data_IF_470530641563
#
_entry.id   IF_470530641563
#
_cell.length_a   1.000
_cell.length_b   1.000
_cell.length_c   1.000
_cell.angle_alpha   90.00
_cell.angle_beta   90.00
_cell.angle_gamma   90.00
#
_symmetry.space_group_name_H-M   'P 1'
#
loop_
_entity.id
_entity.type
_entity.pdbx_description
1 polymer ?
#
# COMPACT_ATOMS: atom_id res chain seq x y z
N UNK A 1 20.07 9.19 -7.88
CA UNK A 1 20.77 8.92 -6.92
C UNK A 1 20.98 8.99 -5.87
N UNK A 2 21.77 8.27 -5.08
CA UNK A 2 21.79 8.39 -3.20
C UNK A 2 23.21 8.71 -3.40
N UNK A 3 23.73 10.00 -3.17
CA UNK A 3 25.12 10.52 -3.25
C UNK A 3 25.71 10.35 -2.29
N UNK A 4 25.43 10.17 -1.04
CA UNK A 4 25.38 9.95 0.45
C UNK A 4 25.90 8.45 0.26
N UNK A 5 24.73 7.69 0.21
CA UNK A 5 24.96 6.04 0.03
C UNK A 5 26.31 5.27 -0.92
N UNK A 6 26.15 6.39 -2.30
CA UNK A 6 27.39 5.79 -3.00
C UNK A 6 29.10 6.48 -2.66
N UNK A 7 28.77 7.51 -1.84
CA UNK A 7 30.35 8.30 -1.15
C UNK A 7 30.88 7.31 -0.02
N UNK A 8 29.80 6.44 0.57
CA UNK A 8 29.92 5.69 1.89
C UNK A 8 30.37 4.50 1.14
N UNK A 9 29.94 3.84 -0.27
CA UNK A 9 30.45 2.48 -0.37
C UNK A 9 31.80 3.13 -1.08
N UNK A 10 32.00 3.95 -1.74
CA UNK A 10 33.59 4.15 -2.40
C UNK A 10 34.74 4.23 -1.18
N UNK A 11 34.04 4.99 0.51
CA UNK A 11 35.19 5.18 1.34
C UNK A 11 35.17 3.87 1.83
N UNK A 12 34.30 2.85 2.04
CA UNK A 12 34.33 1.74 2.67
C UNK A 12 35.26 0.70 2.09
N UNK A 13 35.06 0.50 0.75
CA UNK A 13 35.99 -0.18 -0.36
C UNK A 13 36.95 0.48 -0.88
N UNK A 14 38.13 1.36 0.41
CA UNK A 14 38.91 2.41 -0.24
C UNK A 14 39.62 2.28 -1.35
N UNK A 15 38.42 3.35 -2.42
CA UNK A 15 38.72 3.30 -3.09
C UNK A 15 39.48 4.55 -3.73
N UNK A 16 40.72 4.13 -4.45
CA UNK A 16 41.92 5.30 -4.57
C UNK A 16 41.23 6.67 -5.35
N UNK A 17 40.20 6.89 -6.21
CA UNK A 17 39.51 7.66 -6.90
C UNK A 17 38.19 8.18 -6.49
N UNK A 18 38.02 7.84 -5.22
CA UNK A 18 36.42 8.29 -4.93
C UNK A 18 35.92 9.63 -5.42
N UNK A 19 36.85 10.56 -4.81
CA UNK A 19 36.12 11.79 -5.47
C UNK A 19 36.13 12.06 -6.82
N UNK A 20 36.65 12.00 -7.97
CA UNK A 20 36.91 11.98 -9.18
C UNK A 20 35.28 10.92 -9.88
N UNK A 21 34.89 9.52 -8.97
CA UNK A 21 34.20 8.84 -9.82
C UNK A 21 32.81 9.47 -9.68
N UNK A 22 32.88 10.24 -7.95
CA UNK A 22 31.47 11.05 -7.59
C UNK A 22 31.34 11.87 -8.20
N UNK A 23 32.25 13.03 -8.96
CA UNK A 23 32.10 13.76 -9.59
C UNK A 23 31.53 13.51 -11.04
N UNK A 24 32.02 12.72 -11.68
CA UNK A 24 31.61 12.26 -12.64
C UNK A 24 29.97 11.69 -12.44
N UNK A 25 29.72 11.14 -11.65
CA UNK A 25 28.27 10.80 -11.39
C UNK A 25 27.28 12.26 -11.36
N UNK A 26 27.99 13.31 -10.63
CA UNK A 26 27.51 13.98 -10.38
C UNK A 26 27.17 14.88 -11.18
N UNK A 27 28.10 15.10 -12.66
CA UNK A 27 27.94 15.80 -13.57
C UNK A 27 27.02 15.06 -14.86
N UNK A 28 27.32 13.80 -14.47
CA UNK A 28 26.56 12.70 -15.50
C UNK A 28 24.57 13.38 -15.29
N UNK A 29 24.14 12.94 -13.92
CA UNK A 29 22.74 13.27 -13.53
C UNK A 29 22.55 15.00 -13.70
N UNK A 30 23.36 15.57 -13.03
CA UNK A 30 22.97 17.29 -13.21
C UNK A 30 23.37 17.64 -14.76
N UNK A 31 23.90 17.28 -15.60
CA UNK A 31 24.10 17.45 -16.56
C UNK A 31 25.00 18.67 -17.06
N UNK A 32 24.12 20.20 -17.74
CA UNK A 32 24.67 21.04 -18.00
C UNK A 32 23.88 22.04 -16.71
N UNK A 33 23.84 21.44 -15.81
CA UNK A 33 23.52 22.24 -14.59
C UNK A 33 24.25 22.69 -13.59
N UNK A 34 25.54 21.89 -13.94
CA UNK A 34 27.14 22.03 -12.81
C UNK A 34 28.36 22.44 -13.89
N UNK A 35 28.74 23.15 -13.14
CA UNK A 35 30.00 23.21 -14.13
C UNK A 35 31.10 22.18 -13.84
N UNK A 36 32.47 22.10 -14.21
CA UNK A 36 33.25 21.22 -14.13
C UNK A 36 34.23 21.26 -12.62
N UNK A 37 34.18 22.75 -12.12
CA UNK A 37 34.69 23.40 -10.84
C UNK A 37 33.91 22.85 -9.71
N UNK A 38 32.59 23.37 -9.84
CA UNK A 38 31.69 22.99 -8.82
C UNK A 38 31.37 21.76 -8.68
N UNK A 39 31.22 20.94 -9.48
CA UNK A 39 31.22 19.49 -9.52
C UNK A 39 32.51 18.94 -8.59
N UNK A 40 33.57 19.68 -8.76
CA UNK A 40 34.70 19.10 -8.26
C UNK A 40 34.85 19.33 -6.46
N UNK A 41 34.38 20.83 -5.98
CA UNK A 41 33.59 21.08 -4.48
C UNK A 41 32.48 20.14 -4.29
N UNK A 42 31.78 19.67 -4.57
CA UNK A 42 30.35 18.94 -4.63
C UNK A 42 30.58 17.63 -4.31
N UNK A 43 32.25 17.44 -5.33
CA UNK A 43 31.74 15.60 -4.48
C UNK A 43 32.50 15.60 -3.68
N UNK A 44 33.80 16.73 -3.15
CA UNK A 44 34.76 16.77 -2.24
C UNK A 44 33.55 17.32 -0.45
N UNK A 45 32.55 17.64 -1.15
CA UNK A 45 31.90 18.08 0.21
C UNK A 45 31.22 16.66 0.81
N UNK A 46 30.55 15.98 -0.22
CA UNK A 46 30.34 14.92 -0.33
C UNK A 46 30.69 13.79 0.28
N UNK A 47 31.89 14.02 0.50
CA UNK A 47 32.62 12.57 0.43
C UNK A 47 33.12 12.82 1.93
N UNK A 48 33.22 14.25 1.91
CA UNK A 48 33.68 14.80 3.96
C UNK A 48 32.64 14.57 4.61
N UNK A 49 31.48 14.85 4.37
CA UNK A 49 30.30 14.63 5.04
C UNK A 49 30.00 12.85 5.35
N UNK A 50 30.26 11.93 3.85
CA UNK A 50 30.09 10.34 4.50
C UNK A 50 30.86 10.19 5.47
N UNK A 51 32.04 10.48 5.27
CA UNK A 51 33.50 10.13 6.21
C UNK A 51 32.96 10.38 7.47
N UNK A 52 32.25 12.05 8.00
CA UNK A 52 31.82 12.26 9.38
C UNK A 52 31.14 11.60 9.89
N UNK A 53 29.55 11.27 8.56
CA UNK A 53 28.62 10.04 8.98
C UNK A 53 28.99 8.83 9.56
N UNK A 54 29.95 8.26 8.44
CA UNK A 54 30.29 6.77 9.08
C UNK A 54 31.33 6.47 10.30
N UNK A 55 32.14 8.28 10.56
CA UNK A 55 32.50 7.74 12.22
C UNK A 55 31.95 8.20 13.37
N UNK A 56 30.71 8.64 13.20
CA UNK A 56 29.55 8.37 14.30
C UNK A 56 29.76 6.75 14.83
N UNK A 57 29.58 6.34 15.80
CA UNK A 57 29.80 5.09 16.60
C UNK A 57 28.82 5.59 17.72
N UNK A 58 27.71 4.40 18.26
CA UNK A 58 27.38 4.06 19.66
C UNK A 58 25.76 3.68 19.31
N UNK A 59 25.40 3.38 20.29
CA UNK A 59 23.79 2.82 20.60
C UNK A 59 22.80 2.88 19.49
N UNK A 60 22.15 4.69 19.79
CA UNK A 60 21.50 5.76 19.13
C UNK A 60 21.77 5.27 17.26
N UNK A 61 23.04 5.55 16.96
CA UNK A 61 23.38 6.01 15.83
C UNK A 61 23.63 4.78 14.63
N UNK A 62 23.75 3.80 15.40
CA UNK A 62 23.63 1.73 14.48
C UNK A 62 22.46 1.39 15.04
N UNK A 63 21.81 0.06 13.93
CA UNK A 63 20.81 -0.54 14.34
C UNK A 63 21.21 -1.70 13.56
N UNK A 64 20.67 -2.71 14.18
CA UNK A 64 20.53 -4.47 14.14
C UNK A 64 20.28 -4.71 12.40
N UNK A 65 21.34 -4.88 11.56
CA UNK A 65 20.76 -5.06 9.93
C UNK A 65 20.13 -6.58 10.40
N UNK A 66 19.52 -6.90 9.19
CA UNK A 66 18.87 -8.53 9.34
C UNK A 66 19.84 -9.05 8.53
N UNK A 67 20.25 -8.43 7.26
CA UNK A 67 21.19 -9.30 6.34
C UNK A 67 19.85 -9.92 5.19
N UNK A 68 19.00 -9.16 5.16
CA UNK A 68 17.77 -9.65 4.16
C UNK A 68 17.12 -7.48 3.75
N UNK A 69 17.32 -7.68 1.92
CA UNK A 69 16.83 -6.20 1.60
C UNK A 69 15.07 -6.00 1.60
N UNK A 70 14.95 -4.74 1.50
CA UNK A 70 13.41 -4.65 1.08
C UNK A 70 12.75 -5.74 -0.45
N UNK A 71 14.00 -5.23 -1.28
CA UNK A 71 13.92 -6.17 -2.76
C UNK A 71 13.66 -7.68 -3.07
N UNK A 72 15.07 -8.09 -1.93
CA UNK A 72 15.08 -9.54 -1.57
C UNK A 72 13.70 -10.21 -1.32
N UNK A 73 13.32 -9.70 0.38
CA UNK A 73 12.30 -10.16 0.73
C UNK A 73 11.13 -9.74 0.24
N UNK A 74 10.77 -9.05 -0.86
CA UNK A 74 9.36 -8.94 -0.81
C UNK A 74 8.69 -7.54 -0.16
N UNK A 75 9.31 -7.09 0.28
CA UNK A 75 8.25 -6.30 1.05
C UNK A 75 7.88 -5.10 0.23
N UNK A 76 6.76 -4.28 0.37
CA UNK A 76 5.81 -3.60 -0.08
C UNK A 76 5.37 -3.98 -1.74
N UNK A 77 5.30 -5.64 -1.64
CA UNK A 77 4.90 -6.34 -2.68
C UNK A 77 3.31 -7.30 -2.34
N UNK A 78 2.70 -7.17 -1.03
CA UNK A 78 1.40 -7.34 -0.49
C UNK A 78 1.90 -9.23 -1.16
N UNK A 79 3.13 -9.56 -0.70
CA UNK A 79 3.02 -11.28 -0.57
C UNK A 79 3.59 -11.75 0.68
N UNK A 80 4.05 -13.08 0.64
CA UNK A 80 4.01 -13.41 1.89
C UNK A 80 5.50 -12.83 3.18
N UNK A 81 6.36 -12.30 2.24
CA UNK A 81 7.72 -11.64 2.99
C UNK A 81 6.75 -10.28 3.51
N UNK A 82 5.95 -9.23 2.97
CA UNK A 82 5.54 -8.27 3.35
C UNK A 82 4.58 -8.03 4.16
N UNK A 83 3.83 -9.41 4.49
CA UNK A 83 3.08 -10.05 5.24
C UNK A 83 3.70 -10.03 7.06
N UNK A 84 4.90 -10.73 6.80
CA UNK A 84 5.92 -11.07 7.69
C UNK A 84 6.10 -9.77 8.23
N UNK A 85 6.57 -8.62 7.39
CA UNK A 85 7.36 -7.54 8.08
C UNK A 85 6.24 -6.62 8.62
N UNK A 86 5.25 -6.83 8.40
CA UNK A 86 4.10 -6.09 8.64
C UNK A 86 3.60 -6.51 10.33
N UNK A 87 3.45 -7.85 10.24
CA UNK A 87 3.81 -8.54 11.88
C UNK A 87 4.67 -7.72 12.77
N UNK A 88 6.16 -7.87 12.19
CA UNK A 88 7.21 -7.92 12.86
C UNK A 88 7.11 -5.78 13.28
N UNK A 89 6.49 -5.34 12.81
CA UNK A 89 6.09 -3.39 13.07
C UNK A 89 5.30 -3.78 14.18
N UNK A 90 3.87 -4.16 14.03
CA UNK A 90 2.98 -4.54 15.04
C UNK A 90 3.61 -5.01 16.01
N UNK A 91 4.57 -5.64 16.37
CA UNK A 91 5.60 -6.33 17.58
C UNK A 91 6.37 -4.85 17.92
N UNK A 92 7.20 -4.43 17.20
CA UNK A 92 7.85 -3.32 17.65
C UNK A 92 7.00 -1.94 17.88
N UNK A 93 6.13 -2.08 17.47
CA UNK A 93 5.20 -0.83 18.05
C UNK A 93 5.07 -1.24 19.56
N UNK A 94 4.30 -2.56 19.81
CA UNK A 94 3.56 -3.34 20.63
C UNK A 94 2.14 -2.70 20.75
N UNK A 95 1.50 -3.51 22.29
CA UNK A 95 0.49 -3.27 22.56
C UNK A 95 -0.05 -1.55 22.54
N UNK A 96 -0.93 -0.79 22.09
CA UNK A 96 -1.03 0.75 22.47
C UNK A 96 -2.73 0.91 23.12
N UNK A 97 -2.80 2.12 23.58
CA UNK A 97 -4.27 2.45 24.02
C UNK A 97 -5.67 2.56 22.89
N UNK A 98 -5.23 2.24 21.50
CA UNK A 98 -6.40 2.37 20.65
C UNK A 98 -7.32 1.06 20.53
N UNK A 99 -8.13 1.39 20.04
CA UNK A 99 -9.13 0.08 19.72
C UNK A 99 -9.01 -1.24 19.05
N UNK A 100 -8.24 -0.01 17.57
CA UNK A 100 -7.50 -1.27 17.02
C UNK A 100 -6.27 -0.50 16.39
N UNK A 101 -5.08 -1.44 16.65
CA UNK A 101 -3.96 -0.96 16.47
C UNK A 101 -3.08 -1.59 15.58
N UNK A 102 -1.92 -1.59 15.12
CA UNK A 102 -1.10 -2.14 14.09
C UNK A 102 -1.03 -3.93 14.63
N UNK A 103 -1.06 -4.49 16.11
CA UNK A 103 -0.90 -5.72 16.28
C UNK A 103 -2.22 -6.71 14.95
N UNK A 104 -3.34 -5.22 14.96
CA UNK A 104 -4.32 -5.91 14.43
C UNK A 104 -4.40 -6.33 12.44
N UNK A 105 -3.21 -5.29 11.96
CA UNK A 105 -2.73 -5.67 10.52
C UNK A 105 -4.15 -5.33 9.63
N UNK A 106 -5.11 -4.32 10.62
CA UNK A 106 -6.70 -3.51 9.33
C UNK A 106 -5.81 -2.52 8.65
N UNK A 107 -6.88 -2.14 8.08
CA UNK A 107 -6.55 -1.10 6.93
C UNK A 107 -6.27 0.16 7.81
N UNK A 108 -6.98 0.13 9.09
CA UNK A 108 -7.01 1.34 9.48
C UNK A 108 -6.47 1.65 10.89
N UNK A 109 -5.84 2.51 12.01
CA UNK A 109 -5.96 2.34 13.02
C UNK A 109 -7.61 3.14 13.87
N UNK A 110 -7.97 2.26 14.99
CA UNK A 110 -9.33 2.92 15.84
C UNK A 110 -8.72 3.75 17.10
N UNK A 111 -8.86 4.75 17.51
CA UNK A 111 -9.40 5.47 18.77
C UNK A 111 -10.89 5.80 18.98
N UNK A 112 -11.14 5.72 20.28
CA UNK A 112 -12.12 6.11 21.38
C UNK A 112 -11.82 7.75 21.17
N UNK A 113 -13.39 8.32 20.89
CA UNK A 113 -13.25 9.25 20.95
C UNK A 113 -14.43 9.68 22.76
N UNK A 114 -13.63 10.55 23.31
CA UNK A 114 -14.08 10.65 24.46
C UNK A 114 -15.39 11.20 24.85
N UNK A 115 -16.47 10.25 24.91
CA UNK A 115 -17.92 10.59 25.60
C UNK A 115 -18.91 9.79 24.55
N UNK A 116 -18.92 9.15 23.49
CA UNK A 116 -19.90 9.01 22.73
C UNK A 116 -20.26 8.18 21.92
N UNK A 117 -19.48 7.06 22.69
CA UNK A 117 -19.49 5.50 21.68
C UNK A 117 -18.77 5.75 20.13
N UNK A 118 -18.49 6.82 19.76
CA UNK A 118 -17.67 7.08 18.47
C UNK A 118 -16.92 6.89 18.70
N UNK A 119 -16.36 6.08 17.63
CA UNK A 119 -14.42 5.77 16.99
C UNK A 119 -14.19 6.86 15.84
N UNK A 120 -12.81 7.30 16.11
CA UNK A 120 -12.20 7.83 14.94
C UNK A 120 -11.46 6.90 14.20
N UNK A 121 -11.18 6.72 13.07
CA UNK A 121 -10.40 6.34 11.97
C UNK A 121 -9.38 7.35 11.49
N UNK A 122 -8.17 5.98 11.61
CA UNK A 122 -7.13 7.30 11.04
C UNK A 122 -6.41 6.36 10.34
N UNK A 123 -6.18 6.32 9.02
CA UNK A 123 -4.92 5.71 8.21
C UNK A 123 -4.12 6.84 7.28
N UNK A 124 -3.31 6.00 6.47
CA UNK A 124 -1.75 6.77 5.36
C UNK A 124 -1.69 5.47 4.82
N UNK A 125 -1.96 5.84 3.69
CA UNK A 125 -1.37 5.18 2.36
C UNK A 125 -0.36 5.89 1.32
N UNK A 126 0.55 5.49 1.15
CA UNK A 126 1.85 5.52 0.02
C UNK A 126 1.64 5.88 -1.23
N UNK A 127 2.02 7.04 -2.27
CA UNK A 127 1.81 6.76 -3.46
C UNK A 127 2.88 5.70 -3.94
N UNK A 128 1.73 5.44 -5.21
CA UNK A 128 2.24 3.74 -5.90
C UNK A 128 3.51 4.36 -6.54
N UNK A 129 4.81 4.22 -6.16
CA UNK A 129 6.54 4.98 -6.13
C UNK A 129 6.96 4.76 -7.71
N UNK A 130 6.18 4.02 -8.47
CA UNK A 130 6.01 3.86 -10.12
C UNK A 130 5.49 5.14 -10.66
N UNK A 131 4.50 5.71 -10.31
CA UNK A 131 4.33 6.83 -11.16
C UNK A 131 4.83 8.31 -10.27
N UNK A 132 5.81 8.13 -10.23
CA UNK A 132 6.81 9.19 -9.82
C UNK A 132 6.89 10.44 -11.03
N UNK A 133 6.58 9.76 -12.17
CA UNK A 133 6.55 10.32 -13.19
C UNK A 133 5.49 11.21 -13.71
N UNK A 134 4.39 11.04 -13.41
CA UNK A 134 3.57 11.12 -13.45
C UNK A 134 2.29 11.50 -11.92
N UNK A 135 2.37 12.86 -12.14
CA UNK A 135 2.30 13.43 -10.42
C UNK A 135 0.76 13.60 -10.50
N UNK A 136 0.18 14.08 -11.34
CA UNK A 136 -1.24 13.48 -10.91
C UNK A 136 -1.51 12.52 -11.44
N UNK A 137 -1.73 11.61 -11.49
CA UNK A 137 -1.83 9.90 -11.20
C UNK A 137 -1.84 9.85 -10.18
N UNK A 138 -0.47 9.67 -9.64
CA UNK A 138 0.28 9.48 -8.29
C UNK A 138 -0.66 10.08 -6.69
N UNK A 139 -1.06 11.18 -7.09
CA UNK A 139 -1.99 12.42 -6.11
C UNK A 139 -3.12 11.54 -6.22
N UNK A 140 -3.82 11.65 -7.91
CA UNK A 140 -5.60 11.04 -7.23
C UNK A 140 -5.72 9.53 -7.13
N UNK A 141 -4.71 8.51 -7.33
CA UNK A 141 -4.97 7.44 -6.89
C UNK A 141 -4.00 6.94 -5.69
N UNK A 142 -3.09 7.82 -4.67
CA UNK A 142 -3.07 7.53 -3.14
C UNK A 142 -4.64 8.59 -2.53
N UNK A 143 -4.93 9.52 -3.25
CA UNK A 143 -5.90 10.27 -2.56
C UNK A 143 -7.03 9.14 -2.33
N UNK A 144 -7.64 8.82 -3.57
CA UNK A 144 -8.50 7.41 -3.33
C UNK A 144 -8.17 6.32 -2.67
N UNK A 145 -7.05 5.36 -2.47
CA UNK A 145 -6.67 4.65 -2.07
C UNK A 145 -6.71 5.12 -0.42
N UNK A 146 -6.30 6.18 0.37
CA UNK A 146 -6.61 6.02 1.82
C UNK A 146 -7.88 6.82 1.89
N UNK A 147 -8.88 7.20 1.28
CA UNK A 147 -10.01 7.54 1.46
C UNK A 147 -10.91 5.87 1.62
N UNK A 148 -10.42 4.77 0.35
CA UNK A 148 -10.92 3.68 0.85
C UNK A 148 -11.01 3.07 1.84
N UNK A 149 -9.72 2.97 2.90
CA UNK A 149 -9.39 2.35 4.23
C UNK A 149 -9.95 2.96 4.89
N UNK A 150 -10.44 4.49 4.71
CA UNK A 150 -11.33 4.45 6.10
C UNK A 150 -12.78 4.02 5.40
N UNK A 151 -13.57 4.18 4.28
CA UNK A 151 -14.89 3.77 4.10
C UNK A 151 -15.27 2.38 4.14
N UNK A 152 -13.88 1.27 4.40
CA UNK A 152 -13.78 -0.19 4.22
C UNK A 152 -14.55 -0.31 5.89
N UNK A 153 -13.70 0.41 6.79
CA UNK A 153 -14.10 0.38 8.11
C UNK A 153 -15.58 1.19 8.61
N UNK A 154 -16.46 1.08 7.87
CA UNK A 154 -17.81 1.51 7.92
C UNK A 154 -17.66 2.62 8.62
N UNK A 155 -16.96 3.63 8.25
CA UNK A 155 -16.45 5.24 8.54
C UNK A 155 -16.48 5.85 7.50
N UNK A 156 -17.08 6.90 7.65
CA UNK A 156 -17.00 8.42 7.14
C UNK A 156 -15.73 9.16 7.21
N UNK A 157 -15.43 9.65 5.89
CA UNK A 157 -14.37 10.44 5.96
C UNK A 157 -15.01 11.57 6.57
N UNK A 158 -13.68 12.52 7.03
CA UNK A 158 -13.78 13.91 7.43
C UNK A 158 -12.77 14.82 7.22
N UNK A 159 -11.82 14.41 6.71
CA UNK A 159 -10.65 15.36 6.17
C UNK A 159 -9.47 14.50 5.68
N UNK A 160 -8.91 14.53 4.60
CA UNK A 160 -7.59 14.64 4.21
C UNK A 160 -6.40 15.26 4.44
N UNK A 161 -4.97 14.58 4.32
CA UNK A 161 -4.03 15.52 4.62
C UNK A 161 -2.76 14.88 3.93
N UNK A 162 -1.64 15.55 3.33
CA UNK A 162 -0.74 15.23 2.39
C UNK A 162 0.69 15.35 2.15
N UNK A 163 1.54 14.06 2.58
CA UNK A 163 3.13 14.32 2.20
C UNK A 163 3.69 14.37 1.27
N UNK A 164 4.51 15.14 0.93
CA UNK A 164 5.00 15.16 -0.64
C UNK A 164 6.59 15.74 -0.51
N UNK A 165 7.24 14.47 -0.93
CA UNK A 165 9.10 14.85 -1.16
C UNK A 165 9.17 15.09 -2.75
N UNK A 166 10.04 15.21 -3.11
CA UNK A 166 10.85 15.86 -4.01
C UNK A 166 12.37 15.70 -3.95
N UNK A 167 13.08 14.72 -5.21
CA UNK A 167 14.55 14.89 -5.20
C UNK A 167 15.04 16.16 -5.43
N UNK A 168 16.40 16.57 -5.67
CA UNK A 168 16.64 17.96 -5.28
C UNK A 168 16.73 18.08 -7.23
N UNK A 169 17.08 17.09 -8.31
CA UNK A 169 16.55 18.04 -9.51
C UNK A 169 14.90 18.01 -10.01
N UNK A 170 13.81 17.19 -9.39
CA UNK A 170 13.00 17.50 -9.49
C UNK A 170 11.80 18.63 -9.99
N UNK A 171 10.99 18.55 -10.60
CA UNK A 171 10.07 20.29 -11.22
C UNK A 171 9.84 20.55 -10.17
N UNK A 172 9.53 21.88 -9.20
CA UNK A 172 8.62 22.13 -8.58
C UNK A 172 6.91 21.97 -9.16
N UNK A 173 6.57 21.86 -10.47
CA UNK A 173 5.43 21.89 -10.91
C UNK A 173 4.84 19.89 -10.70
N UNK A 174 5.79 19.56 -10.16
CA UNK A 174 5.22 17.67 -10.08
C UNK A 174 4.42 18.03 -8.52
N UNK A 175 4.80 19.44 -7.37
CA UNK A 175 3.83 19.38 -6.48
C UNK A 175 2.99 19.74 -6.67
N UNK A 176 2.73 20.74 -7.39
CA UNK A 176 1.24 21.25 -7.75
C UNK A 176 0.65 20.29 -8.32
N UNK A 177 1.06 19.68 -9.60
CA UNK A 177 0.10 18.38 -10.25
C UNK A 177 -0.31 17.06 -9.27
N UNK A 178 0.52 16.56 -8.48
CA UNK A 178 0.54 15.87 -7.54
C UNK A 178 -1.31 16.52 -6.18
N UNK A 179 -0.73 17.53 -6.11
CA UNK A 179 -1.98 18.43 -5.53
C UNK A 179 -3.14 18.04 -5.85
N UNK A 180 -3.11 18.72 -7.11
CA UNK A 180 -4.03 18.48 -8.03
C UNK A 180 -4.88 17.72 -8.52
N UNK A 181 -3.94 16.12 -8.34
CA UNK A 181 -4.27 14.66 -8.21
C UNK A 181 -5.73 14.58 -7.10
N UNK A 182 -4.65 14.55 -5.98
CA UNK A 182 -5.57 14.89 -4.73
C UNK A 182 -6.91 15.51 -5.12
N UNK A 183 -6.65 17.13 -4.90
CA UNK A 183 -7.63 18.08 -4.80
C UNK A 183 -9.22 17.55 -6.06
N UNK A 184 -8.65 16.48 -6.90
CA UNK A 184 -9.51 16.01 -7.86
C UNK A 184 -10.52 15.20 -7.18
N UNK A 185 -9.77 14.25 -6.20
CA UNK A 185 -10.56 13.28 -6.05
C UNK A 185 -11.57 14.41 -4.33
N UNK A 186 -11.29 14.83 -3.95
CA UNK A 186 -11.19 16.01 -2.59
C UNK A 186 -13.00 16.87 -3.29
N UNK A 187 -12.56 17.05 -4.61
CA UNK A 187 -13.83 17.84 -5.05
C UNK A 187 -14.56 16.79 -5.52
N UNK A 188 -14.43 15.90 -6.36
CA UNK A 188 -15.50 14.77 -6.59
C UNK A 188 -15.82 13.92 -4.94
N UNK A 189 -15.52 13.64 -4.16
CA UNK A 189 -15.81 13.24 -2.49
C UNK A 189 -16.47 13.68 -1.93
N UNK A 190 -16.37 15.57 -1.60
CA UNK A 190 -16.61 16.37 -0.76
C UNK A 190 -15.82 16.37 -0.04
N UNK A 191 -14.54 15.36 0.47
CA UNK A 191 -13.98 15.07 1.47
C UNK A 191 -12.68 16.36 1.31
N UNK A 192 -12.30 17.38 2.21
CA UNK A 192 -11.91 18.50 2.06
C UNK A 192 -10.16 18.14 2.62
N UNK A 193 -9.30 18.16 1.34
CA UNK A 193 -7.79 18.66 1.91
C UNK A 193 -6.99 19.56 2.72
N UNK A 194 -7.19 19.36 4.13
CA UNK A 194 -6.57 20.22 5.50
C UNK A 194 -5.46 20.87 5.70
N UNK A 195 -4.40 19.98 5.25
CA UNK A 195 -2.90 19.98 5.86
C UNK A 195 -2.29 19.54 4.92
N UNK A 196 -1.16 19.77 4.78
CA UNK A 196 -0.01 18.82 4.26
C UNK A 196 1.39 19.58 4.64
N UNK A 197 2.48 18.43 3.90
CA UNK A 197 3.91 18.52 4.28
C UNK A 197 4.72 18.65 2.55
N UNK A 198 5.63 19.50 2.65
CA UNK A 198 6.60 19.16 1.65
C UNK A 198 7.99 18.83 2.25
N UNK A 199 8.67 18.42 1.44
CA UNK A 199 10.58 18.04 1.60
C UNK A 199 11.30 17.80 0.49
N UNK A 200 12.56 18.00 0.34
CA UNK A 200 13.37 17.61 -0.50
C UNK A 200 13.65 15.97 -0.06
N UNK A 201 13.91 14.95 -1.24
CA UNK A 201 14.24 13.43 -0.75
C UNK A 201 15.85 13.93 -0.56
N UNK A 202 16.41 13.66 0.88
CA UNK A 202 17.92 13.46 0.98
C UNK A 202 18.36 14.95 0.70
N UNK A 203 17.93 16.32 0.65
CA UNK A 203 18.25 17.43 0.71
C UNK A 203 18.83 17.48 -1.01
N UNK A 204 20.46 18.22 -0.88
CA UNK A 204 21.64 18.12 -1.55
C UNK A 204 22.08 16.85 -1.88
N UNK A 205 21.59 15.94 -1.02
CA UNK A 205 22.70 14.55 -1.51
C UNK A 205 21.86 13.72 -2.31
N UNK A 206 20.13 13.81 -2.38
CA UNK A 206 20.17 13.01 -3.47
C UNK A 206 18.89 13.44 -4.99
N UNK A 207 20.24 13.67 -6.02
CA UNK A 207 19.78 13.88 -7.18
C UNK A 207 19.07 13.28 -8.26
N UNK A 208 18.62 14.05 -9.11
CA UNK A 208 17.25 13.52 -9.65
C UNK A 208 15.79 13.65 -9.64
N UNK A 209 14.94 13.37 -10.04
CA UNK A 209 13.68 13.76 -9.89
C UNK A 209 12.35 12.86 -9.45
N UNK A 210 13.16 11.87 -8.71
CA UNK A 210 12.39 11.03 -7.80
C UNK A 210 11.22 11.80 -6.99
N UNK A 211 10.13 11.44 -7.27
CA UNK A 211 9.24 11.85 -6.13
C UNK A 211 8.10 10.37 -5.20
N UNK A 212 8.10 11.19 -3.85
CA UNK A 212 7.61 9.96 -3.18
C UNK A 212 6.35 10.78 -2.31
N UNK A 213 5.84 10.05 -1.38
CA UNK A 213 4.76 10.68 -0.94
C UNK A 213 3.28 9.77 -0.14
N UNK A 214 2.38 10.42 0.60
CA UNK A 214 1.54 9.85 1.41
C UNK A 214 0.21 10.93 1.14
N UNK A 215 -0.82 9.79 1.38
CA UNK A 215 -2.32 10.83 1.87
C UNK A 215 -2.52 10.11 2.90
N UNK A 216 -2.81 10.38 4.09
CA UNK A 216 -3.69 10.53 5.45
C UNK A 216 -5.17 10.80 5.24
N UNK A 217 -5.73 10.01 5.81
CA UNK A 217 -7.09 10.63 5.47
C UNK A 217 -7.83 10.16 7.40
N UNK A 218 -9.01 10.48 8.08
CA UNK A 218 -9.54 10.57 9.00
C UNK A 218 -10.78 10.62 8.81
N UNK A 219 -11.72 9.85 9.45
CA UNK A 219 -12.95 9.20 9.59
C UNK A 219 -13.60 9.49 11.14
N UNK A 220 -14.92 9.09 10.82
CA UNK A 220 -15.54 8.72 12.21
C UNK A 220 -16.66 7.56 11.77
N UNK A 221 -16.64 6.76 12.96
CA UNK A 221 -17.80 5.70 12.66
C UNK A 221 -18.58 5.26 14.46
N UNK A 222 -19.69 4.87 14.25
CA UNK A 222 -20.22 4.47 15.38
C UNK A 222 -19.69 3.12 15.80
N UNK A 223 -19.21 2.62 17.04
CA UNK A 223 -18.97 1.41 17.59
C UNK A 223 -19.88 -0.09 16.81
N UNK A 224 -21.18 0.00 16.52
CA UNK A 224 -21.71 -0.94 15.93
C UNK A 224 -22.01 -0.67 14.91
N UNK A 225 -21.41 -0.31 14.06
CA UNK A 225 -20.84 0.09 12.43
C UNK A 225 -19.70 -0.84 12.01
N UNK A 226 -18.61 -0.81 13.21
CA UNK A 226 -17.41 -1.08 12.05
C UNK A 226 -17.02 -2.36 11.30
N UNK A 227 -17.03 -2.75 10.46
CA UNK A 227 -16.41 -3.92 8.86
C UNK A 227 -15.87 -4.41 9.39
N UNK A 228 -15.05 -5.12 10.41
CA UNK A 228 -13.67 -6.07 10.51
C UNK A 228 -13.56 -7.09 9.91
N UNK A 229 -12.64 -6.93 9.04
CA UNK A 229 -12.11 -8.81 8.53
C UNK A 229 -12.45 -9.85 9.13
N UNK A 230 -12.63 -10.06 10.82
CA UNK A 230 -12.77 -10.89 11.34
C UNK A 230 -14.31 -11.43 11.70
N UNK A 231 -15.20 -10.86 11.19
CA UNK A 231 -16.85 -11.00 11.37
C UNK A 231 -17.56 -11.89 10.16
N UNK A 232 -16.49 -12.23 9.50
CA UNK A 232 -17.00 -13.31 7.94
C UNK A 232 -17.43 -14.64 9.22
N UNK A 233 -18.39 -14.84 8.34
CA UNK A 233 -19.38 -16.37 8.73
C UNK A 233 -19.84 -17.03 7.86
N UNK A 234 -19.37 -18.53 8.40
CA UNK A 234 -20.24 -19.51 7.28
C UNK A 234 -22.01 -19.26 6.80
N UNK A 235 -21.71 -19.53 5.28
CA UNK A 235 -22.89 -19.34 5.08
C UNK A 235 -23.18 -17.61 4.57
N UNK A 236 -22.36 -16.88 4.62
CA UNK A 236 -21.89 -15.78 4.06
C UNK A 236 -22.08 -15.63 2.57
N UNK A 237 -22.58 -14.70 1.56
CA UNK A 237 -22.24 -14.27 0.12
C UNK A 237 -21.00 -13.47 0.36
N UNK A 238 -20.17 -13.59 -0.55
CA UNK A 238 -19.11 -12.39 -1.08
C UNK A 238 -19.49 -12.03 -2.27
N UNK A 239 -19.39 -10.53 -2.14
CA UNK A 239 -20.21 -9.53 -3.20
C UNK A 239 -18.75 -8.82 -3.64
N UNK A 240 -18.73 -8.18 -5.17
CA UNK A 240 -17.47 -7.69 -5.37
C UNK A 240 -17.96 -6.80 -6.56
N UNK A 241 -17.37 -5.17 -6.03
CA UNK A 241 -18.15 -4.38 -7.77
C UNK A 241 -16.99 -4.52 -8.65
N UNK A 242 -17.46 -4.39 -9.89
CA UNK A 242 -16.22 -4.05 -10.60
C UNK A 242 -15.83 -2.99 -10.25
N UNK A 243 -14.34 -3.40 -11.00
CA UNK A 243 -12.86 -3.00 -10.45
C UNK A 243 -11.94 -1.96 -11.91
N UNK A 244 -11.64 -0.91 -11.72
CA UNK A 244 -11.53 -0.76 -12.75
C UNK A 244 -9.47 -0.39 -12.26
N UNK A 245 -9.07 -0.68 -11.64
CA UNK A 245 -7.30 -0.45 -10.97
C UNK A 245 -7.38 1.58 -10.26
N UNK A 246 -6.02 1.16 -9.86
CA UNK A 246 -5.33 2.49 -9.53
C UNK A 246 -4.22 2.55 -9.93
N UNK A 247 -3.28 2.74 -9.06
CA UNK A 247 -1.71 2.86 -9.38
C UNK A 247 -1.19 1.80 -9.67
N UNK A 248 -1.67 0.83 -9.55
CA UNK A 248 -1.41 -0.83 -10.11
C UNK A 248 -1.59 -0.70 -12.09
N UNK A 249 -2.89 -0.61 -11.98
CA UNK A 249 -3.16 -0.66 -13.28
C UNK A 249 -2.31 0.02 -14.18
N UNK A 250 -2.61 1.67 -13.67
CA UNK A 250 -1.82 2.69 -14.47
C UNK A 250 -0.51 2.37 -14.30
N UNK A 251 0.49 1.93 -13.33
CA UNK A 251 1.73 1.59 -13.57
C UNK A 251 1.70 0.11 -14.70
N UNK A 252 1.00 -0.41 -15.04
CA UNK A 252 1.11 -2.17 -15.90
C UNK A 252 0.43 -1.35 -17.17
N UNK A 253 -0.49 -0.52 -16.78
CA UNK A 253 -0.35 0.33 -18.84
C UNK A 253 0.71 0.88 -19.13
N UNK A 254 0.77 1.74 -18.52
CA UNK A 254 2.21 2.43 -18.82
C UNK A 254 3.53 1.65 -19.21
N UNK A 255 3.97 1.18 -18.27
CA UNK A 255 5.55 0.88 -18.27
C UNK A 255 5.15 -0.64 -18.63
N UNK A 256 3.94 -1.41 -19.68
CA UNK A 256 4.55 -2.18 -20.20
C UNK A 256 4.51 -2.11 -21.81
N UNK A 257 4.25 -1.21 -22.18
CA UNK A 257 3.98 -0.39 -23.36
C UNK A 257 2.73 -0.86 -24.30
N UNK A 258 2.00 -1.01 -23.54
CA UNK A 258 0.70 -1.45 -23.83
C UNK A 258 0.07 -0.48 -24.84
N UNK A 259 -0.11 -0.82 -26.06
CA UNK A 259 -0.46 0.09 -27.10
C UNK A 259 -2.02 1.31 -26.30
N UNK A 260 -2.64 0.66 -25.98
CA UNK A 260 -4.35 1.26 -25.49
C UNK A 260 -3.90 1.77 -23.84
N UNK A 261 -2.91 1.89 -23.62
CA UNK A 261 -2.57 2.91 -21.98
C UNK A 261 -3.33 3.83 -21.61
N UNK A 262 -3.33 4.68 -22.55
CA UNK A 262 -4.50 6.06 -22.60
C UNK A 262 -5.67 5.12 -22.26
N UNK A 263 -6.75 4.74 -22.97
CA UNK A 263 -7.62 4.52 -22.49
C UNK A 263 -7.96 3.45 -21.09
N UNK A 264 -6.93 2.71 -21.23
CA UNK A 264 -6.97 2.24 -19.71
C UNK A 264 -6.60 3.10 -18.55
N UNK A 265 -5.79 4.02 -18.46
CA UNK A 265 -5.55 5.28 -17.33
C UNK A 265 -7.04 6.23 -17.64
N UNK A 266 -7.33 6.25 -18.25
CA UNK A 266 -8.51 6.92 -18.91
C UNK A 266 -10.12 6.14 -17.71
N UNK A 267 -9.64 4.99 -17.57
CA UNK A 267 -10.54 3.99 -17.05
C UNK A 267 -10.24 4.42 -15.45
N UNK A 268 -9.20 4.39 -14.88
CA UNK A 268 -8.73 3.99 -14.07
C UNK A 268 -8.72 5.90 -13.06
N UNK A 269 -9.43 6.68 -13.34
CA UNK A 269 -9.15 8.38 -13.39
C UNK A 269 -10.88 8.13 -12.79
N UNK A 270 -11.54 7.48 -12.06
CA UNK A 270 -12.74 7.12 -11.28
C UNK A 270 -13.01 7.12 -9.76
N UNK A 271 -13.95 7.73 -9.17
CA UNK A 271 -14.39 7.59 -7.61
C UNK A 271 -15.40 6.75 -7.71
N UNK A 272 -15.47 5.34 -8.18
CA UNK A 272 -16.81 4.55 -8.35
C UNK A 272 -16.65 3.61 -7.20
N UNK A 273 -15.56 3.16 -6.51
CA UNK A 273 -15.64 2.50 -5.15
C UNK A 273 -16.29 3.43 -4.13
N UNK A 274 -15.97 5.03 -4.19
CA UNK A 274 -16.05 5.84 -2.86
C UNK A 274 -17.49 5.98 -3.29
N UNK A 275 -18.47 5.98 -4.37
CA UNK A 275 -19.77 6.14 -5.04
C UNK A 275 -20.39 4.94 -4.01
N UNK A 276 -19.80 3.94 -4.05
CA UNK A 276 -20.46 2.64 -4.40
C UNK A 276 -20.63 2.40 -3.00
N UNK A 277 -19.32 2.22 -1.82
CA UNK A 277 -19.37 2.59 -0.61
C UNK A 277 -20.37 3.66 0.19
N UNK A 278 -19.95 4.80 -0.04
CA UNK A 278 -20.97 5.75 0.13
C UNK A 278 -22.40 5.85 0.01
N UNK A 279 -23.09 5.14 -1.01
CA UNK A 279 -24.60 4.82 -0.95
C UNK A 279 -24.79 3.64 -0.10
N UNK A 280 -23.85 2.99 0.50
CA UNK A 280 -24.45 1.93 1.40
C UNK A 280 -24.32 2.63 2.48
N UNK A 281 -23.25 3.35 3.25
CA UNK A 281 -23.65 4.27 4.41
C UNK A 281 -24.12 5.12 4.05
N UNK A 282 -25.07 5.58 3.47
CA UNK A 282 -26.07 6.84 3.33
C UNK A 282 -27.52 5.90 2.98
N UNK A 283 -27.56 4.95 2.87
CA UNK A 283 -28.93 4.16 2.77
C UNK A 283 -29.51 3.73 4.13
N UNK A 284 -31.04 4.08 4.44
CA UNK A 284 -31.84 4.30 5.41
C UNK A 284 -31.94 2.72 5.86
N UNK A 285 -31.73 1.51 5.15
CA UNK A 285 -31.32 0.60 5.63
C UNK A 285 -30.36 0.08 6.03
N UNK A 286 -29.60 0.99 6.36
CA UNK A 286 -28.21 1.09 7.41
C UNK A 286 -27.74 -0.34 7.08
N UNK A 287 -27.30 -0.93 6.08
CA UNK A 287 -26.32 -1.84 5.33
C UNK A 287 -25.00 -2.09 6.05
N UNK A 288 -24.37 -1.22 7.03
CA UNK A 288 -23.40 -0.87 7.47
C UNK A 288 -23.19 -1.73 8.89
N UNK A 289 -24.92 -2.02 9.24
CA UNK A 289 -25.25 -2.41 10.70
C UNK A 289 -25.31 -3.96 10.28
N UNK A 290 -25.35 -4.84 9.27
CA UNK A 290 -26.04 -5.65 8.75
C UNK A 290 -24.75 -6.42 7.76
N UNK A 291 -23.89 -5.59 7.17
CA UNK A 291 -22.61 -6.40 6.42
C UNK A 291 -21.41 -7.15 7.23
N UNK A 292 -21.00 -8.15 7.45
CA UNK A 292 -20.31 -8.48 8.49
C UNK A 292 -18.83 -7.94 8.02
N UNK A 293 -18.26 -8.12 6.90
CA UNK A 293 -16.88 -7.19 6.36
C UNK A 293 -17.14 -6.47 5.46
N UNK A 294 -16.39 -5.10 5.06
CA UNK A 294 -16.07 -4.72 3.81
C UNK A 294 -14.47 -4.53 3.58
N UNK A 295 -13.77 -4.82 2.83
CA UNK A 295 -12.85 -4.80 2.42
C UNK A 295 -12.68 -3.94 0.90
N UNK A 296 -11.38 -3.58 0.25
CA UNK A 296 -11.28 -2.98 -0.78
C UNK A 296 -10.10 -3.93 -1.41
N UNK A 297 -9.95 -4.40 -2.35
CA UNK A 297 -9.47 -5.49 -3.43
C UNK A 297 -8.16 -4.96 -3.62
N UNK A 298 -7.10 -4.48 -2.95
CA UNK A 298 -5.61 -3.69 -3.17
C UNK A 298 -4.72 -4.50 -3.63
N UNK A 299 -3.49 -4.35 -3.54
CA UNK A 299 -2.11 -4.96 -3.66
C UNK A 299 -1.99 -6.24 -2.93
N UNK A 300 -1.88 -7.47 -3.90
CA UNK A 300 -2.14 -8.79 -3.72
C UNK A 300 -3.35 -9.46 -3.90
N UNK A 301 -4.25 -8.56 -4.59
CA UNK A 301 -5.60 -8.80 -5.03
C UNK A 301 -6.78 -9.54 -4.21
N UNK A 302 -7.72 -10.15 -5.12
CA UNK A 302 -8.57 -11.07 -4.22
C UNK A 302 -8.14 -12.04 -3.37
N UNK A 303 -6.67 -12.66 -4.02
CA UNK A 303 -6.21 -13.75 -3.53
C UNK A 303 -5.42 -13.25 -2.18
N UNK A 304 -4.99 -12.15 -1.91
CA UNK A 304 -4.55 -11.49 -0.31
C UNK A 304 -5.70 -11.37 0.45
N UNK A 305 -6.74 -10.63 0.09
CA UNK A 305 -7.56 -10.35 1.44
C UNK A 305 -8.49 -11.91 1.19
N UNK A 306 -8.47 -12.71 0.41
CA UNK A 306 -9.45 -13.88 1.05
C UNK A 306 -8.46 -14.40 1.87
N UNK A 307 -6.94 -14.58 1.82
CA UNK A 307 -6.08 -15.26 2.91
C UNK A 307 -6.08 -14.95 4.09
N UNK A 308 -6.37 -13.24 3.93
CA UNK A 308 -6.21 -12.44 5.39
C UNK A 308 -7.39 -12.99 6.55
N UNK A 309 -8.45 -12.28 5.24
CA UNK A 309 -10.20 -12.81 5.91
C UNK A 309 -9.87 -14.17 6.14
N UNK A 310 -9.81 -15.64 5.61
CA UNK A 310 -9.83 -16.99 5.79
C UNK A 310 -9.23 -17.08 7.67
N UNK A 311 -7.96 -15.97 7.38
CA UNK A 311 -6.89 -16.88 8.83
C UNK A 311 -7.68 -15.72 9.73
N UNK A 312 -8.45 -15.01 10.06
CA UNK A 312 -8.83 -14.07 10.94
C UNK A 312 -10.03 -14.17 11.77
N UNK A 313 -11.16 -14.64 10.37
CA UNK A 313 -12.12 -14.99 11.25
C UNK A 313 -12.17 -16.59 10.99
N UNK A 314 -11.70 -17.65 11.18
CA UNK A 314 -11.07 -18.55 10.55
C UNK A 314 -12.55 -19.77 9.82
N UNK A 315 -12.47 -19.08 9.07
CA UNK A 315 -13.53 -19.68 7.73
C UNK A 315 -12.66 -19.71 6.31
N UNK A 316 -13.18 -20.89 6.05
CA UNK A 316 -13.03 -20.95 4.52
C UNK A 316 -13.72 -20.17 3.39
N UNK A 317 -13.04 -19.39 2.45
CA UNK A 317 -13.47 -18.50 1.52
C UNK A 317 -13.37 -19.46 0.05
N UNK A 318 -14.50 -19.29 -0.71
CA UNK A 318 -14.49 -20.50 -1.80
C UNK A 318 -14.95 -19.19 -2.48
N UNK A 319 -14.63 -18.86 -4.22
CA UNK A 319 -14.28 -18.10 -5.04
C UNK A 319 -14.76 -18.85 -6.33
N UNK A 320 -15.81 -18.23 -7.19
CA UNK A 320 -15.86 -18.39 -9.16
C UNK A 320 -14.96 -17.54 -9.87
N UNK A 321 -14.42 -18.30 -10.74
CA UNK A 321 -13.60 -17.53 -11.41
C UNK A 321 -13.81 -16.82 -12.53
N UNK A 322 -15.37 -17.43 -13.03
CA UNK A 322 -16.45 -16.68 -14.25
C UNK A 322 -16.60 -15.72 -13.33
N UNK A 323 -17.58 -15.58 -12.09
CA UNK A 323 -17.70 -14.31 -11.70
C UNK A 323 -16.51 -13.23 -10.78
N UNK A 324 -15.50 -13.72 -10.82
CA UNK A 324 -14.17 -12.92 -10.50
C UNK A 324 -14.46 -11.91 -11.72
N UNK A 325 -13.97 -13.14 -12.88
CA UNK A 325 -14.14 -12.17 -14.57
C UNK A 325 -14.54 -10.79 -14.80
N UNK A 326 -16.27 -10.84 -14.40
CA UNK A 326 -17.30 -10.13 -14.50
C UNK A 326 -16.86 -8.94 -13.66
N UNK A 327 -15.59 -8.90 -13.07
CA UNK A 327 -15.72 -7.94 -11.56
C UNK A 327 -14.48 -6.90 -12.50
N UNK A 328 -13.84 -7.52 -13.64
CA UNK A 328 -13.02 -6.58 -14.30
C UNK A 328 -13.58 -5.72 -15.03
N UNK A 329 -13.40 -4.61 -15.23
CA UNK A 329 -13.81 -3.69 -16.49
C UNK A 329 -13.16 -3.75 -17.77
N UNK A 330 -13.84 -4.22 -18.93
CA UNK A 330 -14.00 -4.71 -20.03
C UNK A 330 -11.67 -4.21 -20.63
N UNK A 331 -11.81 -3.12 -20.84
CA UNK A 331 -10.63 -2.49 -21.08
C UNK A 331 -9.77 -3.16 -20.67
N UNK A 332 -9.73 -3.02 -18.83
CA UNK A 332 -8.71 -3.47 -18.10
C UNK A 332 -8.41 -4.61 -17.95
N UNK A 333 -9.53 -5.24 -18.74
CA UNK A 333 -9.46 -7.36 -19.17
C UNK A 333 -8.61 -7.58 -19.91
N UNK A 334 -8.92 -6.95 -21.32
CA UNK A 334 -8.00 -6.87 -22.35
C UNK A 334 -7.12 -6.94 -22.28
N UNK A 335 -6.54 -5.74 -21.52
CA UNK A 335 -4.92 -5.32 -21.20
C UNK A 335 -4.40 -6.60 -20.04
N UNK A 336 -5.50 -7.11 -19.61
CA UNK A 336 -4.53 -7.89 -18.25
C UNK A 336 -4.44 -10.02 -19.48
N UNK A 337 -5.24 -9.85 -20.30
CA UNK A 337 -5.13 -10.79 -21.17
C UNK A 337 -3.63 -10.81 -22.06
N UNK A 338 -3.83 -9.79 -22.46
CA UNK A 338 -3.14 -9.50 -23.63
C UNK A 338 -1.53 -9.71 -23.10
N UNK A 339 -1.35 -9.08 -21.90
CA UNK A 339 -0.21 -8.96 -21.44
C UNK A 339 -0.03 -10.13 -19.98
N UNK A 340 -0.72 -11.26 -20.34
CA UNK A 340 -1.17 -12.20 -19.14
C UNK A 340 -0.11 -11.84 -18.12
N UNK A 341 -1.17 -10.81 -17.28
CA UNK A 341 -1.04 -10.53 -16.10
C UNK A 341 -2.92 -11.21 -15.40
N UNK A 342 -2.07 -11.75 -13.92
CA UNK A 342 -3.01 -12.41 -13.11
C UNK A 342 -4.24 -11.29 -12.54
N UNK A 343 -5.21 -10.98 -12.69
CA UNK A 343 -5.48 -10.36 -11.89
C UNK A 343 -6.07 -10.43 -10.64
N UNK A 344 -6.31 -11.87 -10.35
CA UNK A 344 -6.41 -12.11 -8.93
C UNK A 344 -5.27 -11.61 -7.98
N UNK A 345 -4.04 -11.10 -8.11
CA UNK A 345 -3.27 -11.21 -7.87
C UNK A 345 -2.48 -9.56 -7.55
N UNK A 346 -3.48 -8.52 -8.05
CA UNK A 346 -3.26 -7.07 -7.83
C UNK A 346 -4.61 -6.23 -7.93
N UNK A 347 -4.23 -4.85 -7.61
CA UNK A 347 -5.35 -4.12 -7.13
C UNK A 347 -6.10 -3.87 -7.94
N UNK A 348 -7.74 -4.25 -8.42
CA UNK A 348 -8.63 -3.57 -9.52
C UNK A 348 -9.50 -2.74 -8.71
N UNK A 349 -8.92 -2.44 -7.45
CA UNK A 349 -10.33 -1.36 -6.43
C UNK A 349 -11.22 -1.52 -6.71
N UNK A 350 -11.45 -2.95 -6.42
CA UNK A 350 -13.16 -3.31 -5.93
C UNK A 350 -13.85 -3.29 -5.04
N UNK A 351 -14.87 -2.76 -4.26
CA UNK A 351 -15.23 -3.44 -3.03
C UNK A 351 -15.85 -4.87 -2.97
N UNK A 352 -15.34 -5.53 -1.81
CA UNK A 352 -15.25 -6.59 -1.43
C UNK A 352 -16.31 -6.54 -0.53
N UNK A 353 -17.64 -7.16 0.02
CA UNK A 353 -18.53 -7.03 0.75
C UNK A 353 -18.87 -8.68 1.49
N UNK A 354 -18.79 -9.02 2.46
CA UNK A 354 -19.13 -10.12 3.27
C UNK A 354 -20.52 -9.77 4.04
N UNK A 355 -21.29 -10.61 3.16
CA UNK A 355 -22.91 -10.66 3.87
C UNK A 355 -23.86 -11.59 4.22
N UNK A 356 -24.80 -11.23 4.50
CA UNK A 356 -25.93 -12.75 4.62
C UNK A 356 -26.49 -12.77 3.81
N UNK A 357 -26.85 -13.77 2.85
CA UNK A 357 -28.08 -14.23 1.78
C UNK A 357 -29.08 -13.20 1.27
N UNK A 358 -29.51 -12.86 2.74
CA UNK A 358 -30.67 -12.41 2.84
C UNK A 358 -30.83 -10.68 2.38
N UNK A 359 -29.54 -9.93 2.45
CA UNK A 359 -29.21 -9.14 2.02
C UNK A 359 -28.72 -9.15 0.87
N UNK A 360 -27.97 -9.96 0.09
CA UNK A 360 -27.08 -9.42 -0.89
C UNK A 360 -28.08 -9.15 -2.16
N UNK A 361 -29.13 -9.36 -2.49
CA UNK A 361 -29.17 -8.95 -3.80
C UNK A 361 -29.59 -7.18 -3.29
N UNK A 362 -30.35 -7.05 -1.78
CA UNK A 362 -30.33 -5.54 -1.56
C UNK A 362 -29.37 -4.93 -1.92
N UNK A 363 -28.30 -5.43 -1.21
CA UNK A 363 -27.17 -4.29 -1.27
C UNK A 363 -26.30 -4.38 -2.54
N UNK A 364 -26.36 -5.09 -3.30
CA UNK A 364 -26.35 -5.28 -5.04
C UNK A 364 -26.80 -3.91 -5.74
N UNK A 365 -28.48 -3.90 -5.32
CA UNK A 365 -29.15 -2.85 -5.72
C UNK A 365 -28.87 -1.59 -5.69
N UNK A 366 -28.63 -1.81 -3.97
CA UNK A 366 -28.21 -0.05 -3.50
C UNK A 366 -27.15 0.18 -4.78
N UNK A 367 -25.92 -0.40 -5.02
CA UNK A 367 -25.17 -0.01 -5.38
C UNK A 367 -24.83 0.40 -6.65
N UNK A 368 -25.87 -0.84 -7.33
CA UNK A 368 -26.39 -0.29 -8.97
C UNK A 368 -27.35 0.64 -9.15
N UNK A 369 -28.08 1.00 -8.62
CA UNK A 369 -28.18 2.64 -8.61
C UNK A 369 -27.69 3.31 -8.60
N UNK A 370 -26.78 3.37 -7.50
CA UNK A 370 -25.33 4.35 -7.76
C UNK A 370 -24.35 4.41 -8.64
N UNK A 371 -24.93 3.53 -9.49
CA UNK A 371 -24.03 3.59 -10.81
C UNK A 371 -22.75 2.17 -10.98
N UNK A 372 -22.96 1.82 -10.12
CA UNK A 372 -21.65 0.73 -9.88
C UNK A 372 -22.09 -0.46 -9.89
N UNK A 373 -21.59 -1.49 -11.04
CA UNK A 373 -22.12 -2.86 -10.90
C UNK A 373 -21.40 -3.14 -9.64
N UNK A 374 -22.36 -4.93 -9.28
CA UNK A 374 -21.44 -6.06 -8.29
C UNK A 374 -22.06 -7.13 -8.39
N UNK A 375 -21.21 -8.19 -8.59
CA UNK A 375 -21.70 -9.47 -8.49
C UNK A 375 -21.25 -10.14 -6.95
N UNK A 376 -22.02 -11.09 -6.80
CA UNK A 376 -21.94 -12.73 -6.19
C UNK A 376 -20.77 -13.55 -6.85
N UNK A 377 -19.61 -13.19 -6.28
CA UNK A 377 -17.94 -13.38 -6.49
C UNK A 377 -17.99 -15.17 -5.91
N UNK A 378 -18.74 -15.28 -4.75
CA UNK A 378 -18.11 -16.43 -4.07
C UNK A 378 -19.00 -16.38 -2.53
N UNK A 379 -18.86 -17.31 -1.84
CA UNK A 379 -19.46 -17.87 -0.43
C UNK A 379 -18.66 -18.45 0.81
N UNK A 380 -18.77 -17.96 1.83
CA UNK A 380 -17.88 -18.10 3.08
C UNK A 380 -18.46 -19.81 3.78
N UNK A 381 -17.99 -20.34 4.03
CA UNK A 381 -17.84 -22.13 4.41
C UNK A 381 -17.43 -22.35 5.28
N UNK A 382 -17.72 -23.82 6.69
CA UNK A 382 -16.91 -23.76 7.74
C UNK A 382 -15.75 -24.34 6.93
N UNK A 383 -14.65 -24.24 7.83
CA UNK A 383 -12.88 -24.92 7.50
C UNK A 383 -13.54 -26.62 7.60
N UNK A 384 -12.95 -27.47 6.92
CA UNK A 384 -12.89 -28.75 6.41
C UNK A 384 -11.48 -29.17 6.34
N UNK A 385 -11.36 -29.97 7.14
CA UNK A 385 -10.05 -31.28 7.18
C UNK A 385 -9.74 -31.25 5.63
N UNK A 386 -9.24 -31.25 4.66
CA UNK A 386 -8.32 -32.00 3.21
C UNK A 386 -9.44 -31.23 2.46
N UNK A 387 -9.69 -29.88 2.98
CA UNK A 387 -9.85 -29.07 1.84
C UNK A 387 -9.01 -27.42 1.70
N UNK A 388 -8.85 -26.79 1.12
CA UNK A 388 -8.35 -25.88 0.87
C UNK A 388 -8.65 -25.00 1.91
N UNK A 389 -8.25 -24.09 2.72
CA UNK A 389 -9.07 -22.83 3.17
C UNK A 389 -9.43 -21.62 2.68
N UNK A 390 -8.65 -21.25 1.35
CA UNK A 390 -8.87 -20.42 0.66
C UNK A 390 -9.33 -20.96 -1.09
N UNK A 391 -10.15 -21.01 -1.70
CA UNK A 391 -10.16 -22.05 -3.12
C UNK A 391 -11.06 -21.07 -4.02
N UNK A 392 -10.87 -21.17 -5.59
CA UNK A 392 -10.86 -20.71 -6.41
C UNK A 392 -11.55 -21.59 -7.12
N UNK A 393 -12.87 -21.93 -7.75
CA UNK A 393 -13.52 -22.44 -8.69
C UNK A 393 -13.41 -22.60 -10.10
N UNK A 394 -12.55 -23.35 -10.95
CA UNK A 394 -12.03 -23.08 -12.36
C UNK A 394 -12.84 -24.29 -13.00
N UNK A 395 -13.59 -23.89 -14.12
CA UNK A 395 -14.37 -24.86 -14.58
C UNK A 395 -15.23 -25.97 -13.95
N UNK A 396 -15.33 -25.41 -12.91
CA UNK A 396 -16.18 -26.38 -11.53
C UNK A 396 -15.04 -27.29 -10.75
N UNK A 397 -13.48 -27.28 -11.57
CA UNK A 397 -12.81 -27.48 -10.34
C UNK A 397 -12.09 -26.48 -9.29
N UNK A 398 -12.32 -27.33 -8.51
CA UNK A 398 -11.39 -26.96 -6.97
C UNK A 398 -9.71 -26.80 -7.32
N UNK A 399 -9.25 -25.28 -6.49
CA UNK A 399 -7.90 -24.86 -6.72
C UNK A 399 -7.57 -24.36 -5.33
N UNK A 400 -6.37 -24.65 -4.68
CA UNK A 400 -5.53 -23.48 -4.27
C UNK A 400 -5.53 -22.44 -4.47
N UNK A 401 -6.10 -21.04 -3.48
CA UNK A 401 -6.37 -19.94 -3.56
C UNK A 401 -5.36 -18.57 -2.86
N UNK A 402 -4.29 -19.15 -3.02
CA UNK A 402 -3.50 -18.88 -2.01
C UNK A 402 -2.36 -17.45 -2.41
N UNK A 403 -2.50 -16.94 -1.63
CA UNK A 403 -0.89 -15.74 -1.92
C UNK A 403 0.80 -16.00 -2.18
N UNK A 404 1.20 -15.46 -3.53
CA UNK A 404 2.56 -15.96 -3.82
C UNK A 404 3.48 -15.04 -3.04
N UNK A 405 4.66 -15.71 -3.02
CA UNK A 405 5.55 -14.52 -2.62
C UNK A 405 6.08 -13.12 -2.60
N UNK A 406 5.78 -12.75 -4.01
CA UNK A 406 5.72 -11.43 -4.55
C UNK A 406 3.86 -11.37 -5.02
N UNK A 407 3.28 -10.26 -4.80
CA UNK A 407 2.48 -9.78 -5.85
C UNK A 407 2.43 -9.93 -7.75
N UNK A 408 1.09 -10.20 -8.40
CA UNK A 408 1.52 -10.52 -9.57
C UNK A 408 2.51 -9.30 -10.15
N UNK A 409 2.88 -10.06 -11.69
CA UNK A 409 4.21 -9.43 -12.45
C UNK A 409 3.16 -8.51 -13.12
N UNK A 410 3.15 -7.77 -12.76
CA UNK A 410 2.40 -7.01 -13.98
C UNK A 410 3.53 -5.77 -14.82
N UNK A 411 4.62 -5.61 -14.59
CA UNK A 411 5.77 -4.83 -15.44
C UNK A 411 6.69 -5.95 -16.15
N UNK A 412 7.91 -5.67 -17.08
CA UNK A 412 8.74 -6.20 -17.68
C UNK A 412 9.48 -6.57 -16.67
N UNK A 413 10.24 -5.52 -15.95
CA UNK A 413 11.06 -5.84 -14.57
C UNK A 413 10.23 -6.72 -13.56
N UNK A 414 9.51 -6.41 -12.84
CA UNK A 414 8.63 -7.90 -12.60
C UNK A 414 8.54 -9.08 -12.77
N UNK A 415 8.48 -8.92 -14.38
CA UNK A 415 8.17 -10.62 -14.80
C UNK A 415 9.91 -10.99 -14.69
N UNK A 416 11.23 -10.34 -15.00
CA UNK A 416 11.81 -10.86 -14.91
C UNK A 416 12.80 -11.02 -13.44
N UNK A 417 12.38 -10.49 -12.25
CA UNK A 417 12.49 -10.75 -10.85
C UNK A 417 11.81 -12.15 -10.53
N UNK A 418 10.24 -12.26 -11.16
CA UNK A 418 9.59 -13.26 -10.70
C UNK A 418 8.56 -13.45 -9.29
N UNK A 419 8.29 -13.69 -9.13
CA UNK A 419 7.48 -14.59 -7.91
C UNK A 419 7.37 -15.50 -6.91
N UNK A 420 8.58 -16.16 -7.29
CA UNK A 420 9.17 -17.13 -6.16
C UNK A 420 10.14 -16.67 -5.30
N UNK A 421 9.44 -17.52 -4.05
CA UNK A 421 10.14 -17.52 -2.83
C UNK A 421 11.81 -17.78 -2.97
N UNK A 422 12.66 -16.92 -2.25
CA UNK A 422 13.93 -16.98 -1.86
C UNK A 422 14.01 -18.39 -1.45
N UNK A 423 15.15 -19.34 -1.84
CA UNK A 423 15.57 -20.13 -0.92
C UNK A 423 16.28 -20.36 0.26
N UNK A 424 16.50 -19.05 0.66
CA UNK A 424 16.75 -18.81 1.96
C UNK A 424 16.04 -17.94 2.96
N UNK A 425 14.72 -18.32 2.73
CA UNK A 425 13.39 -16.87 3.48
C UNK A 425 13.78 -17.36 5.02
N UNK A 426 13.65 -18.84 5.10
CA UNK A 426 13.91 -18.99 6.83
C UNK A 426 15.18 -18.34 7.31
N UNK A 427 16.58 -18.25 6.82
CA UNK A 427 17.54 -17.78 7.49
C UNK A 427 16.83 -16.10 7.68
N UNK A 428 16.64 -15.58 5.87
CA UNK A 428 16.12 -14.06 6.34
C UNK A 428 15.42 -13.83 7.72
N UNK A 429 13.98 -14.53 7.61
CA UNK A 429 13.21 -14.44 8.78
C UNK A 429 14.17 -13.97 9.76
N UNK A 430 14.67 -14.89 10.51
CA UNK A 430 15.61 -15.27 11.72
C UNK A 430 16.37 -13.89 12.08
N UNK A 431 16.95 -13.05 10.71
CA UNK A 431 17.30 -11.86 10.51
C UNK A 431 17.13 -10.93 11.01
N UNK A 432 15.50 -10.74 10.41
CA UNK A 432 14.71 -9.51 10.60
C UNK A 432 14.09 -10.06 11.71
N UNK A 433 13.44 -11.09 12.62
CA UNK A 433 13.13 -11.21 13.83
C UNK A 433 14.50 -10.75 14.52
N UNK A 434 15.63 -10.86 14.80
CA UNK A 434 16.58 -10.15 15.69
C UNK A 434 16.68 -8.87 15.60
N UNK A 435 16.90 -8.11 14.56
CA UNK A 435 16.44 -6.62 14.01
C UNK A 435 15.43 -5.60 14.47
N UNK A 436 14.28 -6.85 14.41
CA UNK A 436 13.24 -6.18 15.70
C UNK A 436 13.11 -6.03 17.17
N UNK A 437 13.70 -7.18 17.53
CA UNK A 437 13.83 -7.45 19.08
C UNK A 437 15.09 -6.33 19.28
N UNK A 438 16.52 -6.14 18.39
CA UNK A 438 17.10 -5.49 19.04
C UNK A 438 16.97 -3.86 18.71
N UNK A 439 15.55 -3.20 18.20
CA UNK A 439 15.13 -2.59 17.80
C UNK A 439 14.09 -2.07 19.03
N UNK A 440 13.26 -3.32 19.66
CA UNK A 440 12.44 -3.11 21.06
C UNK A 440 13.30 -3.07 21.71
N UNK A 441 14.29 -3.59 22.14
CA UNK A 441 15.60 -3.26 23.24
C UNK A 441 15.88 -1.66 23.38
N UNK A 442 16.50 -1.21 22.34
CA UNK A 442 16.62 0.08 22.24
C UNK A 442 15.66 1.16 22.29
N UNK A 443 14.02 0.94 21.67
CA UNK A 443 13.19 1.71 22.09
C UNK A 443 12.94 1.96 23.82
N UNK A 444 13.34 0.60 24.28
CA UNK A 444 13.05 0.94 25.98
C UNK A 444 14.14 1.45 26.82
N UNK A 445 15.18 0.92 26.29
CA UNK A 445 16.14 1.92 27.17
C UNK A 445 16.18 3.63 26.90
N UNK A 446 15.83 3.98 25.61
CA UNK A 446 15.83 5.11 25.17
C UNK A 446 14.59 5.68 26.12
N UNK A 447 13.28 5.18 26.02
CA UNK A 447 12.48 5.55 26.78
C UNK A 447 12.89 5.49 28.21
N UNK A 448 13.05 4.63 28.52
CA UNK A 448 13.81 4.73 30.43
C UNK A 448 14.87 6.06 30.56
N UNK A 449 15.72 5.98 29.50
CA UNK A 449 16.65 7.46 29.85
C UNK A 449 15.91 8.59 29.68
N UNK A 450 14.87 8.74 29.36
CA UNK A 450 14.46 9.77 28.63
C UNK A 450 13.73 9.98 29.97
N UNK A 451 12.47 8.94 30.75
CA UNK A 451 11.72 9.10 31.65
C UNK A 451 12.54 9.41 33.02
N UNK A 452 13.80 9.05 33.10
CA UNK A 452 14.32 8.86 34.44
C UNK A 452 15.16 10.82 34.70
N UNK A 453 15.33 11.15 32.99
CA UNK A 453 15.65 12.52 33.18
C UNK A 453 14.53 13.59 33.63
N UNK A 454 13.21 12.99 33.61
CA UNK A 454 12.67 14.11 34.79
C UNK A 454 12.05 14.27 35.80
N UNK A 455 12.73 12.46 36.60
CA UNK A 455 12.42 12.74 37.64
C UNK A 455 14.00 12.63 38.28
#
# INVERSE_FOLDING_TARGET
MDLEGYAAHLIINNEKDAQAKLKEKIIEFKNKKIGDEEAEIFAAAVLKEAEAALAVKGDVFEYQKSGASMGEFGVGSRGAGDFYVHEKIGHVIGKTTAVLDSSNLDDSGVVTLEKDQDYLVVTVDGMHSRLSAFPFLAGFHVAKAALRDIYVMGAKPSAMLSDIHVADDGDTAMIFDHLAGIAAVSELSGIPLVTGSTLRIGGDMVIGERMTGCVGAVGAVNQNSLTARNKAAPGDLILMTEGTGGGTVTTAAIYSGYEKAAAVVDKTLNIDFLIAVQALLDSEEKWQTQIHVMTDVTNGGVRGDAYEISKEADVRLVFDDDALLQCVEPTVLEMFQTLEIDFRGVSIDSLLVICPPEIADPVIQTIKTAGVKMYVVGRVEEKQAGKFDTALIVGGVEKEFKPMFREAAYTPLKKAIGEKTPPDFDGMKKGIDAAADAAIEKKERIVKRIRNRKG
#
